data_IF_201661028229
#
_entry.id   IF_201661028229
#
_cell.length_a   1.000
_cell.length_b   1.000
_cell.length_c   1.000
_cell.angle_alpha   90.00
_cell.angle_beta   90.00
_cell.angle_gamma   90.00
#
_symmetry.space_group_name_H-M   'P 1'
#
loop_
_entity.id
_entity.type
_entity.pdbx_description
1 polymer ?
#
# COMPACT_ATOMS: atom_id res chain seq x y z
N UNK A 1 -8.60 5.07 -12.34
CA UNK A 1 -7.89 5.01 -11.12
C UNK A 1 -6.41 5.53 -10.77
N UNK A 2 -6.62 5.59 -9.40
CA UNK A 2 -5.27 5.73 -8.77
C UNK A 2 -4.77 5.02 -8.05
N UNK A 3 -3.11 5.00 -7.96
CA UNK A 3 -2.41 3.95 -7.72
C UNK A 3 -0.96 4.44 -6.92
N UNK A 4 -0.50 3.55 -5.81
CA UNK A 4 0.84 4.02 -4.77
C UNK A 4 1.40 2.28 -5.09
N UNK A 5 2.95 2.60 -5.45
CA UNK A 5 3.75 1.39 -5.63
C UNK A 5 4.57 1.00 -4.42
N UNK A 6 4.79 0.01 -3.82
CA UNK A 6 5.95 -0.28 -3.00
C UNK A 6 7.11 -1.43 -3.73
N UNK A 7 8.05 -1.26 -3.90
CA UNK A 7 9.06 -1.38 -4.67
C UNK A 7 10.25 -1.80 -3.55
N UNK A 8 10.10 -3.36 -3.16
CA UNK A 8 11.59 -3.98 -2.28
C UNK A 8 12.74 -4.12 -3.35
N UNK A 9 13.61 -3.15 -2.90
CA UNK A 9 14.90 -3.17 -3.58
C UNK A 9 15.77 -4.23 -3.00
N UNK A 10 15.97 -5.23 -3.22
CA UNK A 10 16.88 -6.60 -2.95
C UNK A 10 17.61 -7.10 -3.38
N UNK A 11 18.76 -7.87 -3.16
CA UNK A 11 19.37 -8.54 -4.40
C UNK A 11 18.55 -10.10 -4.04
N UNK A 12 18.05 -9.91 -5.45
CA UNK A 12 16.81 -11.27 -6.00
C UNK A 12 17.88 -12.48 -5.84
N UNK A 13 19.56 -12.35 -6.63
CA UNK A 13 20.01 -13.56 -6.70
C UNK A 13 20.53 -13.95 -5.43
N UNK A 14 20.67 -13.35 -4.29
CA UNK A 14 21.24 -13.57 -3.03
C UNK A 14 19.97 -14.23 -2.09
N UNK A 15 18.85 -14.44 -2.68
CA UNK A 15 17.62 -15.06 -2.07
C UNK A 15 17.01 -16.16 -2.16
N UNK A 16 16.91 -17.04 -1.08
CA UNK A 16 16.72 -18.52 -1.53
C UNK A 16 15.41 -18.10 -1.73
N UNK A 17 14.52 -19.37 -2.44
CA UNK A 17 13.26 -19.48 -2.24
C UNK A 17 12.32 -19.37 -1.45
N UNK A 18 12.62 -19.51 0.05
CA UNK A 18 12.30 -19.46 1.34
C UNK A 18 12.19 -18.14 1.78
N UNK A 19 13.22 -17.28 1.41
CA UNK A 19 13.07 -15.56 1.85
C UNK A 19 12.49 -14.95 0.74
N UNK A 20 12.46 -15.17 -0.42
CA UNK A 20 11.45 -14.85 -1.75
C UNK A 20 9.75 -14.70 -1.10
N UNK A 21 9.55 -16.17 -0.48
CA UNK A 21 7.97 -16.33 -0.03
C UNK A 21 7.93 -15.15 1.35
N UNK A 22 9.02 -15.17 1.99
CA UNK A 22 8.64 -14.60 3.24
C UNK A 22 8.84 -12.70 2.77
N UNK A 23 9.76 -11.81 1.52
CA UNK A 23 9.52 -10.87 1.06
C UNK A 23 8.09 -11.17 0.76
N UNK A 24 7.15 -11.62 -0.18
CA UNK A 24 6.22 -11.75 -0.47
C UNK A 24 4.89 -11.57 0.53
N UNK A 25 5.14 -12.49 1.52
CA UNK A 25 4.19 -12.19 2.91
C UNK A 25 4.07 -10.69 3.47
N UNK A 26 5.48 -10.53 4.04
CA UNK A 26 5.82 -9.17 4.12
C UNK A 26 5.33 -7.98 3.25
N UNK A 27 5.03 -8.10 2.13
CA UNK A 27 4.71 -7.33 1.23
C UNK A 27 3.31 -7.24 1.06
N UNK A 28 2.24 -8.42 1.29
CA UNK A 28 1.08 -8.53 1.39
C UNK A 28 0.56 -8.21 2.50
N UNK A 29 1.60 -8.04 3.88
CA UNK A 29 1.18 -7.56 5.26
C UNK A 29 0.96 -6.17 5.09
N UNK A 30 2.40 -5.57 4.37
CA UNK A 30 2.44 -4.01 4.50
C UNK A 30 1.63 -2.81 3.20
N UNK A 31 0.84 -3.89 2.48
CA UNK A 31 0.50 -2.96 1.30
C UNK A 31 -1.38 -3.43 1.93
N UNK A 32 -1.74 -4.60 2.89
CA UNK A 32 -3.22 -3.92 3.40
C UNK A 32 -2.76 -3.31 4.99
N UNK A 33 -1.80 -3.22 5.27
CA UNK A 33 -1.82 -2.08 6.14
C UNK A 33 -1.68 -0.58 5.85
N UNK A 34 -1.44 -0.37 4.56
CA UNK A 34 -0.83 0.92 3.95
C UNK A 34 -2.84 1.13 3.67
N UNK A 35 -3.28 0.48 2.77
CA UNK A 35 -4.78 0.05 2.82
C UNK A 35 -5.67 0.67 3.34
N UNK A 36 -5.62 -0.18 4.71
CA UNK A 36 -6.29 0.28 5.95
C UNK A 36 -6.04 1.60 6.52
N UNK A 37 -4.82 2.26 6.59
CA UNK A 37 -4.04 3.62 6.98
C UNK A 37 -4.95 4.94 6.08
N UNK A 38 -4.90 4.36 4.26
CA UNK A 38 -5.49 5.11 3.26
C UNK A 38 -7.10 5.21 3.46
N UNK A 39 -7.26 4.07 3.81
CA UNK A 39 -8.60 3.96 4.13
C UNK A 39 -9.73 5.11 5.30
N UNK A 40 -8.69 5.34 5.99
CA UNK A 40 -9.14 6.17 7.22
C UNK A 40 -9.19 7.48 6.80
N UNK A 41 -8.38 7.93 5.27
CA UNK A 41 -7.70 9.17 4.98
C UNK A 41 -8.79 9.45 3.56
N UNK A 42 -9.26 8.53 2.78
CA UNK A 42 -10.17 8.74 1.90
C UNK A 42 -11.35 9.28 2.13
N UNK A 43 -11.55 10.40 0.94
CA UNK A 43 -13.02 11.25 0.99
C UNK A 43 -14.39 10.12 1.54
N UNK A 44 -14.74 10.62 2.03
CA UNK A 44 -15.86 9.70 2.62
C UNK A 44 -17.35 10.83 2.01
N UNK A 45 -17.96 9.82 0.97
CA UNK A 45 -19.61 10.55 0.87
C UNK A 45 -20.37 9.12 0.93
N UNK A 46 -20.60 8.29 0.02
CA UNK A 46 -21.56 7.24 -0.02
C UNK A 46 -20.20 5.35 0.64
N UNK A 47 -18.98 6.13 0.51
CA UNK A 47 -18.02 5.22 0.77
C UNK A 47 -17.69 4.56 -0.38
N UNK A 48 -17.99 4.39 -1.80
CA UNK A 48 -18.01 3.68 -2.63
C UNK A 48 -16.54 4.05 -3.11
N UNK A 49 -15.82 4.77 -2.87
CA UNK A 49 -13.86 5.03 -3.30
C UNK A 49 -13.64 3.93 -2.09
N UNK A 50 -13.87 4.49 -0.97
CA UNK A 50 -13.14 3.59 -0.14
C UNK A 50 -13.44 1.83 -0.08
N UNK A 51 -14.23 1.25 -0.29
CA UNK A 51 -14.93 0.16 -0.94
C UNK A 51 -13.82 -0.40 -1.75
N UNK A 52 -13.29 0.49 -3.09
CA UNK A 52 -12.80 0.34 -4.10
C UNK A 52 -11.40 -0.21 -4.14
N UNK A 53 -10.34 0.12 -2.77
CA UNK A 53 -9.44 0.23 -2.47
C UNK A 53 -8.94 -1.58 -2.55
N UNK A 54 -8.08 -1.45 -3.36
CA UNK A 54 -7.56 -2.88 -3.60
C UNK A 54 -5.97 -2.95 -3.12
N UNK A 55 -5.41 -3.99 -2.84
CA UNK A 55 -4.08 -4.47 -2.33
C UNK A 55 -3.71 -5.62 -3.57
N UNK A 56 -2.61 -5.32 -4.55
CA UNK A 56 -2.00 -6.68 -5.27
C UNK A 56 -1.02 -6.56 -4.90
N UNK A 57 0.24 -7.34 -5.27
CA UNK A 57 1.61 -8.01 -4.68
C UNK A 57 1.93 -9.20 -5.83
N UNK A 58 2.80 -8.50 -6.88
CA UNK A 58 3.87 -9.21 -7.74
C UNK A 58 4.68 -9.80 -6.75
N UNK A 59 4.58 -11.38 -6.55
CA UNK A 59 5.87 -11.97 -6.06
C UNK A 59 6.76 -12.29 -6.73
N UNK A 60 6.40 -12.26 -7.80
CA UNK A 60 7.98 -12.39 -8.69
C UNK A 60 9.17 -11.42 -8.86
N UNK A 61 8.42 -10.21 -8.70
CA UNK A 61 9.04 -8.77 -9.03
C UNK A 61 9.12 -8.30 -7.82
N UNK A 62 8.28 -8.92 -6.07
CA UNK A 62 8.09 -8.57 -5.20
C UNK A 62 7.91 -6.69 -4.91
N UNK A 63 6.98 -6.57 -5.98
CA UNK A 63 6.14 -4.96 -5.73
C UNK A 63 4.99 -5.33 -4.98
N UNK A 64 4.20 -4.40 -4.70
CA UNK A 64 2.94 -4.20 -3.99
C UNK A 64 2.32 -3.35 -4.72
N UNK A 65 1.05 -3.13 -4.45
CA UNK A 65 0.66 -1.74 -5.55
C UNK A 65 -0.94 -1.96 -4.86
N UNK A 66 -1.23 -0.47 -4.91
CA UNK A 66 -2.48 -0.57 -3.98
C UNK A 66 -3.36 0.84 -4.83
N UNK A 67 -4.33 0.41 -4.73
CA UNK A 67 -5.06 1.21 -5.85
C UNK A 67 -6.51 1.48 -5.69
N UNK A 68 -7.32 2.88 -6.08
CA UNK A 68 -8.88 3.09 -6.01
C UNK A 68 -9.55 2.98 -7.52
N UNK A 69 -10.28 2.46 -7.31
CA UNK A 69 -10.84 2.50 -8.90
C UNK A 69 -12.10 2.94 -8.41
N UNK A 70 -12.38 4.00 -8.43
CA UNK A 70 -13.72 4.72 -8.85
C UNK A 70 -13.07 5.96 -10.22
N UNK A 71 -13.76 6.67 -11.29
CA UNK A 71 -13.66 7.40 -12.04
C UNK A 71 -13.50 9.08 -11.67
N UNK A 72 -14.01 8.98 -10.28
CA UNK A 72 -13.18 10.26 -9.75
C UNK A 72 -12.61 10.56 -8.54
N UNK A 73 -11.56 8.90 -8.28
CA UNK A 73 -10.63 8.78 -8.12
C UNK A 73 -8.95 9.58 -7.55
N UNK A 74 -9.09 10.06 -8.99
CA UNK A 74 -7.80 10.76 -9.32
C UNK A 74 -8.15 12.15 -8.68
N UNK A 75 -9.33 12.86 -9.43
CA UNK A 75 -9.66 14.19 -9.27
C UNK A 75 -9.76 14.46 -7.41
N UNK A 76 -10.15 13.39 -7.00
CA UNK A 76 -10.31 13.27 -5.25
C UNK A 76 -8.94 12.84 -4.44
N UNK A 77 -8.04 13.06 -5.13
CA UNK A 77 -6.64 12.43 -5.00
C UNK A 77 -5.66 13.66 -4.72
N UNK A 78 -5.79 14.10 -6.13
CA UNK A 78 -4.88 15.03 -6.79
C UNK A 78 -5.10 16.41 -6.57
N UNK A 79 -6.46 17.22 -6.15
CA UNK A 79 -7.12 18.56 -6.29
C UNK A 79 -7.46 19.20 -4.85
N UNK A 80 -6.46 19.96 -4.71
CA UNK A 80 -5.72 19.91 -3.50
C UNK A 80 -7.18 21.30 -2.85
N UNK A 81 -7.28 21.72 -3.90
CA UNK A 81 -8.89 22.78 -3.61
C UNK A 81 -9.84 22.28 -3.48
N UNK A 82 -10.16 21.10 -3.15
CA UNK A 82 -11.43 20.11 -2.70
C UNK A 82 -11.66 20.18 -1.53
N UNK A 83 -12.61 20.35 -1.05
CA UNK A 83 -12.86 20.49 0.90
C UNK A 83 -13.56 19.25 0.62
N UNK A 84 -12.99 18.60 1.82
CA UNK A 84 -13.93 17.10 2.39
C UNK A 84 -14.62 17.68 3.41
N UNK A 85 -16.31 17.01 3.46
CA UNK A 85 -16.40 16.94 5.35
C UNK A 85 -15.67 16.09 6.19
N UNK A 86 -15.17 14.87 5.42
CA UNK A 86 -14.55 13.58 6.01
C UNK A 86 -13.60 13.09 4.62
N UNK A 87 -11.93 12.82 5.51
CA UNK A 87 -10.74 12.74 4.63
C UNK A 87 -10.07 13.66 4.01
N UNK A 88 -9.26 13.36 3.10
CA UNK A 88 -8.22 14.57 2.18
C UNK A 88 -7.99 13.92 1.48
N UNK A 89 -7.34 14.95 0.51
CA UNK A 89 -6.78 14.78 -0.70
C UNK A 89 -5.39 13.92 -0.67
N UNK A 90 -4.72 13.39 -0.95
CA UNK A 90 -3.40 12.72 -1.31
C UNK A 90 -3.55 11.81 -0.14
N UNK A 91 -4.73 10.83 0.08
CA UNK A 91 -4.60 9.71 0.91
C UNK A 91 -3.96 8.41 1.02
N UNK A 92 -3.59 8.40 -0.33
CA UNK A 92 -2.84 7.21 -0.28
C UNK A 92 -0.87 7.80 0.17
N UNK A 93 -0.84 8.61 -0.79
CA UNK A 93 0.83 9.41 -0.32
C UNK A 93 1.18 9.65 1.45
N UNK A 94 0.35 10.29 1.77
CA UNK A 94 0.02 10.37 3.60
C UNK A 94 0.38 9.69 4.46
N UNK A 95 -0.82 8.38 3.69
CA UNK A 95 -1.25 7.13 4.26
C UNK A 95 0.17 6.53 4.26
N UNK A 96 1.39 6.29 2.90
CA UNK A 96 2.16 5.47 2.78
C UNK A 96 3.86 6.40 3.73
N UNK A 97 3.48 7.61 3.48
CA UNK A 97 4.58 8.26 4.22
C UNK A 97 4.65 8.36 5.36
N UNK A 98 3.39 8.41 6.13
CA UNK A 98 3.49 8.03 7.87
C UNK A 98 3.48 6.85 8.21
N UNK A 99 3.08 6.14 7.58
CA UNK A 99 3.25 4.48 7.83
C UNK A 99 4.37 3.81 7.41
N UNK A 100 5.67 4.55 6.88
CA UNK A 100 6.79 3.89 5.63
C UNK A 100 7.34 3.10 7.36
N UNK A 101 7.72 3.75 8.32
CA UNK A 101 8.34 2.64 9.25
C UNK A 101 7.57 1.49 9.32
N UNK A 102 6.30 1.56 9.67
CA UNK A 102 5.27 0.34 9.84
C UNK A 102 5.61 -0.63 8.55
N UNK A 103 5.55 -0.40 7.64
CA UNK A 103 5.54 -0.98 6.44
C UNK A 103 7.31 -1.94 6.72
N UNK A 104 8.28 -1.62 6.45
CA UNK A 104 9.72 -1.45 6.71
C UNK A 104 9.56 -2.74 7.48
N UNK A 105 9.06 -2.55 9.32
CA UNK A 105 9.14 -3.76 10.33
C UNK A 105 8.29 -4.85 9.44
N UNK A 106 7.05 -4.47 8.68
CA UNK A 106 5.91 -5.49 8.56
C UNK A 106 6.81 -6.73 7.63
N UNK A 107 7.64 -6.39 6.46
CA UNK A 107 8.62 -7.24 5.77
C UNK A 107 9.81 -7.52 6.45
N UNK A 108 10.20 -6.02 7.23
CA UNK A 108 11.82 -7.37 8.21
C UNK A 108 11.06 -8.19 8.95
N UNK A 109 9.93 -8.38 9.70
CA UNK A 109 9.42 -9.34 9.96
C UNK A 109 9.55 -10.53 9.83
N UNK A 110 8.62 -10.81 9.08
CA UNK A 110 9.05 -11.85 8.13
C UNK A 110 10.06 -12.51 7.31
N UNK A 111 10.67 -11.65 6.88
CA UNK A 111 12.08 -12.39 6.57
C UNK A 111 13.16 -12.77 7.76
N UNK A 112 12.75 -12.15 9.14
CA UNK A 112 13.69 -12.20 10.56
C UNK A 112 13.37 -13.89 10.79
N UNK A 113 11.78 -13.96 10.52
CA UNK A 113 11.32 -15.89 10.75
C UNK A 113 11.73 -16.36 9.82
N UNK A 114 12.00 -16.47 8.45
CA UNK A 114 12.51 -17.17 7.42
C UNK A 114 13.61 -17.54 7.99
N UNK A 115 14.54 -16.57 8.62
CA UNK A 115 16.41 -16.49 8.49
C UNK A 115 16.18 -17.44 10.22
N UNK A 116 15.29 -18.01 10.91
CA UNK A 116 15.69 -18.83 11.94
C UNK A 116 15.89 -19.76 11.98
#
# INVERSE_FOLDING_TARGET
MTSIELDLKINVEAFTAEQRRAAARGLHKATRHVLTASNQRVPFETGDLERSGRPVVDEVNLRGVISYDQPYAVAQHEELGYRHERGQAKYLESALREEADTVRELIAAELRRALR
#
